data_IF_480644075190
#
_entry.id   IF_480644075190
#
_cell.length_a   1.000
_cell.length_b   1.000
_cell.length_c   1.000
_cell.angle_alpha   90.00
_cell.angle_beta   90.00
_cell.angle_gamma   90.00
#
_symmetry.space_group_name_H-M   'P 1'
#
loop_
_entity.id
_entity.type
_entity.pdbx_description
1 polymer ?
#
# COMPACT_ATOMS: atom_id res chain seq x y z
N UNK A 1 25.82 19.03 -21.31
CA UNK A 1 24.51 18.65 -21.77
C UNK A 1 23.44 19.69 -20.86
N UNK A 2 22.58 19.47 -21.29
CA UNK A 2 21.07 19.80 -20.47
C UNK A 2 19.58 19.52 -20.88
N UNK A 3 18.93 19.22 -19.70
CA UNK A 3 17.64 18.64 -19.69
C UNK A 3 16.72 19.18 -19.40
N UNK A 4 15.93 19.26 -20.18
CA UNK A 4 13.94 19.87 -19.73
C UNK A 4 12.96 18.69 -19.15
N UNK A 5 12.53 18.67 -18.54
CA UNK A 5 11.14 17.95 -18.31
C UNK A 5 10.40 18.68 -17.76
N UNK A 6 9.40 19.01 -18.76
CA UNK A 6 7.89 19.20 -18.47
C UNK A 6 7.57 19.31 -16.73
N UNK A 7 7.11 19.30 -15.90
CA UNK A 7 6.17 19.07 -14.96
C UNK A 7 4.55 19.21 -15.17
N UNK A 8 4.04 19.55 -15.75
CA UNK A 8 2.56 19.42 -16.23
C UNK A 8 2.25 17.72 -16.64
N UNK A 9 3.04 17.76 -17.83
CA UNK A 9 3.15 16.56 -19.16
C UNK A 9 4.24 15.66 -18.86
N UNK A 10 4.95 15.81 -18.24
CA UNK A 10 6.14 15.14 -18.30
C UNK A 10 7.14 14.64 -19.48
N UNK A 11 6.54 15.67 -20.61
CA UNK A 11 7.90 15.85 -21.95
C UNK A 11 9.24 16.10 -21.41
N UNK A 12 10.07 15.43 -21.82
CA UNK A 12 11.26 14.73 -21.62
C UNK A 12 12.33 15.07 -22.87
N UNK A 13 13.40 16.43 -23.09
CA UNK A 13 14.22 16.27 -24.25
C UNK A 13 15.35 17.23 -23.85
N UNK A 14 16.80 16.74 -24.33
CA UNK A 14 17.99 17.49 -24.00
C UNK A 14 17.92 18.72 -25.32
N UNK A 15 19.07 19.45 -24.25
CA UNK A 15 18.53 20.87 -24.70
C UNK A 15 20.16 21.29 -24.46
N UNK A 16 20.80 22.03 -25.37
CA UNK A 16 21.87 23.09 -25.67
C UNK A 16 22.64 23.49 -23.86
N UNK A 17 23.40 23.45 -23.48
CA UNK A 17 24.27 24.14 -22.49
C UNK A 17 24.18 25.25 -22.23
N UNK A 18 24.18 26.55 -22.65
CA UNK A 18 23.79 27.73 -22.93
C UNK A 18 22.34 27.93 -22.28
N UNK A 19 21.54 26.97 -21.91
CA UNK A 19 20.38 27.41 -21.98
C UNK A 19 19.98 26.74 -20.31
N UNK A 20 20.96 25.99 -19.39
CA UNK A 20 20.66 25.43 -18.23
C UNK A 20 20.23 27.06 -17.68
N UNK A 21 19.25 26.83 -16.23
CA UNK A 21 19.02 27.58 -15.62
C UNK A 21 17.62 28.40 -15.73
N UNK A 22 17.49 28.62 -17.59
CA UNK A 22 16.53 29.06 -18.13
C UNK A 22 15.10 28.24 -18.35
N UNK A 23 14.11 29.41 -18.59
CA UNK A 23 12.63 28.57 -18.13
C UNK A 23 12.04 29.30 -19.43
N UNK A 24 11.57 27.68 -20.11
CA UNK A 24 11.09 27.15 -21.49
C UNK A 24 9.65 26.90 -21.52
N UNK A 25 9.05 27.09 -22.78
CA UNK A 25 7.69 26.74 -22.86
C UNK A 25 7.35 25.17 -23.18
N UNK A 26 6.96 24.44 -22.88
CA UNK A 26 6.73 22.91 -23.38
C UNK A 26 6.26 22.62 -24.90
N UNK A 27 6.86 22.34 -25.55
CA UNK A 27 6.72 22.00 -27.04
C UNK A 27 5.31 20.95 -27.09
N UNK A 28 4.93 20.10 -25.93
CA UNK A 28 4.13 19.28 -26.42
C UNK A 28 2.42 20.30 -25.38
N UNK A 29 2.82 20.29 -24.51
CA UNK A 29 1.82 21.39 -23.52
C UNK A 29 1.85 22.96 -23.42
N UNK A 30 2.73 23.69 -23.92
CA UNK A 30 3.03 25.26 -23.37
C UNK A 30 3.30 25.37 -21.91
N UNK A 31 3.19 24.42 -20.82
CA UNK A 31 3.45 24.76 -20.05
C UNK A 31 4.87 25.35 -20.00
N UNK A 32 5.24 26.05 -19.25
CA UNK A 32 6.46 26.86 -18.75
C UNK A 32 7.58 26.08 -17.68
N UNK A 33 8.01 25.45 -18.01
CA UNK A 33 9.17 24.78 -17.14
C UNK A 33 10.89 24.91 -16.97
N UNK A 34 11.78 25.00 -16.09
CA UNK A 34 13.03 25.17 -16.01
C UNK A 34 13.69 24.48 -16.63
N UNK A 35 15.42 24.43 -17.44
CA UNK A 35 16.52 23.55 -18.09
C UNK A 35 16.95 23.21 -17.15
N UNK A 36 17.48 22.19 -16.77
CA UNK A 36 18.26 21.69 -15.77
C UNK A 36 20.14 21.00 -16.39
N UNK A 37 21.01 21.41 -15.64
CA UNK A 37 22.38 20.68 -15.87
C UNK A 37 21.69 19.25 -15.95
N UNK A 38 22.13 17.99 -16.79
CA UNK A 38 21.60 17.26 -16.72
C UNK A 38 22.01 16.08 -15.61
N UNK A 39 23.64 16.13 -15.18
CA UNK A 39 23.81 16.08 -13.71
C UNK A 39 23.37 16.11 -12.54
N UNK A 40 22.85 17.75 -12.42
CA UNK A 40 21.94 17.65 -11.38
C UNK A 40 20.79 17.26 -10.97
N UNK A 41 20.26 17.29 -12.63
CA UNK A 41 18.62 16.44 -12.77
C UNK A 41 19.29 14.83 -12.28
N UNK A 42 20.13 14.31 -12.57
CA UNK A 42 20.25 12.71 -12.34
C UNK A 42 20.07 12.69 -11.33
N UNK A 43 21.17 13.70 -10.51
CA UNK A 43 21.79 13.37 -8.82
C UNK A 43 20.74 13.42 -8.13
N UNK A 44 19.58 13.93 -8.45
CA UNK A 44 18.17 14.64 -7.58
C UNK A 44 17.49 13.48 -7.91
N UNK A 45 17.11 12.56 -9.26
CA UNK A 45 16.22 11.79 -9.82
C UNK A 45 16.73 10.70 -8.71
N UNK A 46 18.18 10.61 -8.77
CA UNK A 46 18.67 9.17 -8.11
C UNK A 46 18.21 9.21 -6.21
N UNK A 47 18.41 10.46 -6.09
CA UNK A 47 17.75 11.12 -4.23
C UNK A 47 16.70 10.73 -4.24
N UNK A 48 15.80 11.46 -5.23
CA UNK A 48 14.02 10.82 -5.00
C UNK A 48 13.58 8.96 -5.24
N UNK A 49 14.74 8.08 -6.02
CA UNK A 49 14.59 7.11 -6.09
C UNK A 49 14.95 6.31 -5.11
N UNK A 50 15.96 6.65 -4.28
CA UNK A 50 16.41 5.69 -3.09
C UNK A 50 15.45 6.06 -2.06
N UNK A 51 15.10 7.04 -2.21
CA UNK A 51 14.41 7.80 -0.63
C UNK A 51 13.14 6.67 -0.57
N UNK A 52 12.18 6.86 -2.24
CA UNK A 52 11.04 5.85 -2.75
C UNK A 52 11.49 4.39 -2.12
N UNK A 53 12.20 3.91 -2.88
CA UNK A 53 12.89 2.91 -2.50
C UNK A 53 13.07 2.27 -1.19
N UNK A 54 13.74 3.00 0.00
CA UNK A 54 13.88 2.67 1.16
C UNK A 54 12.23 2.60 2.12
N UNK A 55 11.35 3.79 1.66
CA UNK A 55 10.13 3.82 2.11
C UNK A 55 9.45 2.49 1.53
N UNK A 56 9.52 1.91 0.39
CA UNK A 56 8.64 0.86 -0.35
C UNK A 56 9.18 -0.37 0.85
N UNK A 57 10.68 -0.57 0.83
CA UNK A 57 11.51 -1.41 1.54
C UNK A 57 10.63 -1.46 3.26
N UNK A 58 10.21 -0.27 3.74
CA UNK A 58 9.88 -0.48 5.15
C UNK A 58 8.52 -0.57 4.98
N UNK A 59 7.67 -0.59 3.93
CA UNK A 59 6.25 -0.44 4.12
C UNK A 59 6.33 -2.13 3.76
N UNK A 60 6.34 -2.89 3.27
CA UNK A 60 7.02 -4.26 2.74
C UNK A 60 7.24 -4.88 4.18
N UNK A 61 8.00 -4.35 5.21
CA UNK A 61 9.11 -4.99 6.25
C UNK A 61 7.65 -5.10 7.08
N UNK A 62 6.61 -3.87 7.15
CA UNK A 62 5.72 -3.27 8.13
C UNK A 62 4.45 -4.33 7.65
N UNK A 63 3.94 -4.51 6.56
CA UNK A 63 3.17 -5.76 5.88
C UNK A 63 3.23 -7.24 6.08
N UNK A 64 4.69 -7.57 6.48
CA UNK A 64 5.40 -8.82 6.50
C UNK A 64 5.33 -9.09 8.00
N UNK A 65 5.85 -8.06 8.61
CA UNK A 65 5.82 -7.66 10.12
C UNK A 65 4.34 -8.13 10.88
N UNK A 66 3.06 -8.03 10.05
CA UNK A 66 1.73 -7.81 10.25
C UNK A 66 1.60 -9.59 10.01
N UNK A 67 1.97 -9.67 9.48
CA UNK A 67 2.10 -11.38 8.72
C UNK A 67 2.55 -12.24 9.65
N UNK A 68 3.71 -12.13 10.65
CA UNK A 68 4.37 -12.79 11.21
C UNK A 68 3.93 -13.00 12.84
N UNK A 69 2.86 -12.10 12.88
CA UNK A 69 2.26 -12.61 14.38
C UNK A 69 0.92 -13.19 14.67
N UNK A 70 0.62 -13.90 13.54
CA UNK A 70 -0.41 -14.72 12.74
C UNK A 70 0.43 -15.43 12.92
N UNK A 71 0.50 -17.03 14.03
CA UNK A 71 0.94 -18.62 13.50
C UNK A 71 0.19 -19.35 12.87
N UNK A 72 0.10 -18.98 11.46
CA UNK A 72 -0.37 -20.17 10.42
C UNK A 72 0.38 -20.82 10.62
N UNK A 73 -0.54 -21.94 11.40
CA UNK A 73 -0.05 -22.78 11.67
C UNK A 73 -0.46 -23.81 10.38
N UNK A 74 0.28 -24.33 8.98
CA UNK A 74 0.09 -24.91 8.25
C UNK A 74 -0.18 -26.03 8.13
N UNK A 75 -1.35 -26.31 8.62
CA UNK A 75 -2.31 -27.56 8.59
C UNK A 75 -3.61 -27.24 7.93
N UNK A 76 -3.78 -27.12 7.26
CA UNK A 76 -5.35 -26.64 6.76
C UNK A 76 -5.49 -28.17 6.93
N UNK A 77 -6.65 -28.80 8.08
CA UNK A 77 -7.19 -29.58 7.96
C UNK A 77 -8.15 -30.09 6.88
N UNK A 78 -8.52 -31.10 6.08
CA UNK A 78 -9.43 -31.34 4.88
C UNK A 78 -10.98 -30.91 6.05
N UNK A 79 -10.90 -30.70 6.89
CA UNK A 79 -12.35 -29.99 7.59
C UNK A 79 -12.63 -28.86 6.72
N UNK A 80 -11.93 -27.91 6.56
CA UNK A 80 -12.58 -26.76 5.36
C UNK A 80 -13.41 -26.95 4.15
N UNK A 81 -12.79 -28.40 3.76
CA UNK A 81 -13.93 -29.28 2.72
C UNK A 81 -15.34 -29.49 3.08
N UNK A 82 -15.39 -29.79 4.43
CA UNK A 82 -16.09 -30.71 4.72
C UNK A 82 -17.48 -30.10 5.65
N UNK A 83 -17.18 -28.47 5.34
CA UNK A 83 -17.79 -28.12 6.39
C UNK A 83 -18.97 -27.14 5.33
N UNK A 84 -20.15 -27.73 5.41
CA UNK A 84 -21.76 -26.68 5.01
C UNK A 84 -21.53 -25.29 5.38
N UNK A 85 -20.98 -24.54 4.39
CA UNK A 85 -21.20 -22.84 4.57
C UNK A 85 -22.83 -22.67 5.06
N UNK A 86 -23.36 -22.99 4.17
CA UNK A 86 -24.65 -22.51 4.27
C UNK A 86 -25.80 -22.80 5.32
N UNK A 87 -25.36 -23.75 6.13
CA UNK A 87 -25.89 -23.78 7.13
C UNK A 87 -24.83 -24.83 8.01
N UNK A 88 -24.45 -23.76 9.07
CA UNK A 88 -22.96 -24.44 9.90
C UNK A 88 -23.21 -23.17 11.10
N UNK A 89 -22.81 -24.17 12.31
CA UNK A 89 -22.99 -23.04 13.34
C UNK A 89 -21.43 -22.99 13.71
N UNK A 90 -20.51 -23.73 13.00
CA UNK A 90 -19.28 -23.65 13.27
C UNK A 90 -18.10 -22.20 13.18
N UNK A 91 -18.80 -21.48 12.86
CA UNK A 91 -18.41 -19.99 12.44
C UNK A 91 -19.12 -18.91 14.35
N UNK A 92 -19.49 -19.77 14.62
CA UNK A 92 -20.63 -19.32 15.70
C UNK A 92 -20.14 -19.85 16.85
N UNK A 93 -18.49 -19.56 17.47
CA UNK A 93 -18.02 -20.16 18.20
C UNK A 93 -17.58 -18.86 19.18
N UNK A 94 -17.10 -18.77 20.42
CA UNK A 94 -16.64 -17.81 20.85
C UNK A 94 -14.76 -17.86 20.96
N UNK A 95 -14.07 -19.37 20.25
CA UNK A 95 -13.14 -18.75 20.05
C UNK A 95 -12.95 -18.15 18.53
N UNK A 96 -13.18 -17.94 17.75
CA UNK A 96 -13.60 -17.52 16.60
C UNK A 96 -13.80 -15.74 16.75
N UNK A 97 -14.50 -15.55 18.06
CA UNK A 97 -15.41 -13.93 18.43
C UNK A 97 -14.06 -13.46 19.89
N UNK A 98 -13.34 -14.34 19.97
CA UNK A 98 -11.91 -13.67 20.77
C UNK A 98 -11.45 -12.59 20.53
N UNK A 99 -10.92 -12.57 19.14
CA UNK A 99 -10.19 -10.98 19.00
C UNK A 99 -10.86 -9.61 18.82
N UNK A 100 -12.12 -10.09 18.83
CA UNK A 100 -12.88 -9.16 18.72
C UNK A 100 -12.99 -8.41 20.31
N UNK A 101 -13.73 -9.32 20.86
CA UNK A 101 -13.39 -9.27 22.47
C UNK A 101 -12.56 -8.49 23.02
N UNK A 102 -11.25 -8.82 22.86
CA UNK A 102 -9.91 -8.35 22.85
C UNK A 102 -9.76 -6.65 22.33
N UNK A 103 -10.40 -6.71 21.44
CA UNK A 103 -10.10 -5.17 20.73
C UNK A 103 -11.09 -3.99 21.59
N UNK A 104 -12.20 -4.34 21.95
CA UNK A 104 -12.99 -3.66 22.41
C UNK A 104 -13.08 -3.76 24.11
N UNK A 105 -12.14 -5.00 24.61
CA UNK A 105 -11.57 -4.79 25.96
C UNK A 105 -10.48 -3.90 25.76
N UNK A 106 -9.36 -3.55 25.09
CA UNK A 106 -8.43 -2.16 24.71
C UNK A 106 -9.06 -0.40 24.64
N UNK A 107 -10.13 -0.81 24.14
CA UNK A 107 -11.04 0.22 24.14
C UNK A 107 -12.26 0.36 25.48
N UNK A 108 -11.96 -0.57 26.66
CA UNK A 108 -12.58 -0.07 27.41
C UNK A 108 -13.88 -0.29 27.57
N UNK A 109 -14.85 -1.13 26.54
CA UNK A 109 -15.92 -1.42 26.23
C UNK A 109 -16.28 -2.61 26.38
N UNK A 110 -17.59 -3.07 27.09
CA UNK A 110 -17.88 -4.65 27.29
C UNK A 110 -19.10 -4.62 26.21
N UNK A 111 -18.64 -5.76 25.92
CA UNK A 111 -19.47 -6.24 24.82
C UNK A 111 -19.77 -8.06 25.29
N UNK A 112 -20.37 -8.30 24.52
CA UNK A 112 -21.82 -9.47 24.78
C UNK A 112 -22.13 -9.41 23.31
N UNK A 113 -21.24 -10.86 22.74
CA UNK A 113 -21.70 -11.17 21.31
C UNK A 113 -22.86 -12.24 21.44
N UNK A 114 -23.93 -12.07 20.66
CA UNK A 114 -25.10 -13.06 20.84
C UNK A 114 -24.92 -14.09 19.21
N UNK A 115 -24.33 -15.31 19.91
CA UNK A 115 -23.95 -16.26 18.82
C UNK A 115 -24.74 -16.64 18.41
N UNK A 116 -26.45 -16.45 18.06
CA UNK A 116 -27.17 -16.93 17.46
C UNK A 116 -27.74 -16.06 16.88
N UNK A 117 -26.96 -14.87 16.30
CA UNK A 117 -27.04 -13.43 15.06
C UNK A 117 -26.41 -14.37 14.36
N UNK A 118 -25.18 -15.74 14.22
CA UNK A 118 -24.55 -15.42 13.62
C UNK A 118 -25.23 -16.31 12.90
N UNK A 119 -26.25 -15.89 11.41
CA UNK A 119 -27.12 -16.73 10.60
C UNK A 119 -26.10 -17.01 9.17
N UNK A 120 -25.89 -18.13 9.10
CA UNK A 120 -25.40 -18.86 7.30
C UNK A 120 -26.28 -19.16 6.52
N UNK A 121 -27.35 -19.31 6.76
CA UNK A 121 -28.86 -19.74 5.91
C UNK A 121 -28.91 -19.24 5.30
N UNK A 122 -29.05 -18.09 5.17
CA UNK A 122 -28.92 -17.46 3.64
C UNK A 122 -30.12 -16.74 3.19
N UNK A 123 -31.61 -16.87 3.99
CA UNK A 123 -32.74 -16.33 3.79
C UNK A 123 -32.66 -15.19 3.41
#
# INVERSE_FOLDING_TARGET
MAIFRCNKCAHLEERLDGQQGESIACPKCGNTAPVYGTQFFVAKLLDKYFAGQREISRLKALVDGVAEEVPVAATVPSALQEIDFFNTNTLASDAQHGPIYDWFKRKQITVQANMRGVDTTGF
#
